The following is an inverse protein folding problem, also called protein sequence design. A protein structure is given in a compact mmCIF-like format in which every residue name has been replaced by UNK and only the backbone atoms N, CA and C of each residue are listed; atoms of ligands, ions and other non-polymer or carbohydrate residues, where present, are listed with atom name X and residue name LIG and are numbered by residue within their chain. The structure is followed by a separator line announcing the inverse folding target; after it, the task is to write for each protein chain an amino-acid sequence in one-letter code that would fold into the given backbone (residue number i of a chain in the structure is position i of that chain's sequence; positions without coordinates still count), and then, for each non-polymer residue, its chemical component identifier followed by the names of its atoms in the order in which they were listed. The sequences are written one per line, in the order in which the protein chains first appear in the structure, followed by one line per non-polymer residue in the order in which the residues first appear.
data_IF_123138292549
#
_entry.id   IF_123138292549
#
_cell.length_a   1.000
_cell.length_b   1.000
_cell.length_c   1.000
_cell.angle_alpha   90.00
_cell.angle_beta   90.00
_cell.angle_gamma   90.00
#
_symmetry.space_group_name_H-M   'P 1'
#
loop_
_entity.id
_entity.type
_entity.pdbx_description
1 polymer ?
#
# COMPACT_ATOMS: atom_id res chain seq x y z
N UNK A 1 -13.34 -4.35 -0.40
CA UNK A 1 -13.28 -5.47 -1.52
C UNK A 1 -12.22 -6.05 -1.88
N UNK A 2 -11.94 -7.50 -1.77
CA UNK A 2 -11.11 -7.93 -3.15
C UNK A 2 -10.92 -7.59 -4.78
N UNK A 3 -10.01 -7.65 -5.31
CA UNK A 3 -9.85 -7.34 -6.12
C UNK A 3 -8.60 -8.34 -7.07
N UNK A 4 -9.43 -9.12 -7.78
CA UNK A 4 -8.38 -10.01 -9.23
C UNK A 4 -7.15 -9.37 -9.55
N UNK A 5 -7.59 -8.31 -9.98
CA UNK A 5 -7.32 -7.63 -11.27
C UNK A 5 -5.87 -6.78 -10.46
N UNK A 6 -6.17 -6.47 -9.74
CA UNK A 6 -4.98 -6.26 -8.15
C UNK A 6 -3.86 -7.16 -7.68
N UNK A 7 -4.81 -8.15 -7.43
CA UNK A 7 -3.88 -9.32 -7.00
C UNK A 7 -3.17 -9.41 -8.10
N UNK A 8 -3.01 -9.83 -9.10
CA UNK A 8 -2.39 -10.07 -10.21
C UNK A 8 -1.07 -9.44 -10.30
N UNK A 9 -1.88 -7.66 -10.15
CA UNK A 9 -0.60 -6.99 -10.33
C UNK A 9 0.39 -6.89 -9.05
N UNK A 10 0.03 -6.61 -8.09
CA UNK A 10 0.64 -6.86 -7.06
C UNK A 10 1.67 -7.90 -6.93
N UNK A 11 1.14 -9.61 -7.31
CA UNK A 11 1.58 -10.34 -7.63
C UNK A 11 2.79 -10.28 -8.66
N UNK A 12 2.61 -9.50 -10.06
CA UNK A 12 3.23 -9.70 -10.45
C UNK A 12 4.94 -8.22 -10.26
N UNK A 13 4.20 -7.30 -9.52
CA UNK A 13 5.42 -6.76 -9.14
C UNK A 13 6.35 -7.36 -8.41
N UNK A 14 5.76 -8.63 -6.70
CA UNK A 14 6.78 -8.84 -6.04
C UNK A 14 7.16 -10.29 -6.44
N UNK A 15 7.33 -10.88 -7.88
CA UNK A 15 7.85 -11.77 -8.40
C UNK A 15 9.24 -11.31 -9.04
N UNK A 16 9.33 -9.80 -9.21
CA UNK A 16 10.46 -9.62 -9.73
C UNK A 16 11.48 -8.97 -8.54
N UNK A 17 11.29 -9.53 -6.85
CA UNK A 17 11.63 -8.91 -6.06
C UNK A 17 12.54 -7.81 -5.71
N UNK A 18 11.43 -6.48 -5.55
CA UNK A 18 11.60 -5.48 -6.17
C UNK A 18 12.46 -4.62 -4.71
N UNK A 19 13.23 -3.73 -4.58
CA UNK A 19 14.00 -3.14 -3.65
C UNK A 19 12.97 -1.26 -3.51
N UNK A 20 11.76 -1.45 -3.96
CA UNK A 20 11.07 -0.50 -3.63
C UNK A 20 9.66 -0.91 -4.21
N UNK A 21 9.04 0.25 -4.24
CA UNK A 21 7.64 0.93 -5.20
C UNK A 21 7.12 0.37 -6.43
N UNK A 22 6.30 0.06 -6.94
CA UNK A 22 5.73 0.05 -8.36
C UNK A 22 5.72 1.26 -8.98
N UNK A 23 5.97 1.11 -10.38
CA UNK A 23 5.56 2.53 -10.96
C UNK A 23 3.96 2.52 -10.87
N UNK A 24 3.44 1.69 -10.18
CA UNK A 24 2.15 1.88 -10.13
C UNK A 24 1.19 1.63 -11.72
N UNK A 25 2.03 0.92 -12.64
CA UNK A 25 1.12 1.16 -14.17
C UNK A 25 0.19 0.12 -14.20
N UNK A 26 0.18 -0.71 -13.23
CA UNK A 26 -0.27 -2.32 -13.68
C UNK A 26 -2.05 -2.16 -13.51
N UNK A 27 -2.17 -1.28 -13.04
CA UNK A 27 -4.02 -1.58 -12.70
C UNK A 27 -4.64 0.04 -12.73
N UNK A 28 -3.84 0.58 -13.98
CA UNK A 28 -4.26 2.05 -14.90
C UNK A 28 -5.05 1.60 -15.65
N UNK A 29 -4.95 0.18 -16.10
CA UNK A 29 -6.17 -0.61 -17.47
C UNK A 29 -7.48 0.46 -16.96
N UNK A 30 -8.11 0.42 -15.85
CA UNK A 30 -9.23 0.78 -14.97
C UNK A 30 -9.25 2.73 -15.28
N UNK A 31 -8.03 3.14 -14.85
CA UNK A 31 -8.29 4.52 -15.10
C UNK A 31 -7.86 5.28 -13.71
N UNK A 32 -7.71 4.44 -13.18
CA UNK A 32 -8.23 5.36 -11.56
C UNK A 32 -6.78 4.84 -10.66
N UNK A 33 -6.73 6.59 -9.94
CA UNK A 33 -5.09 6.20 -9.23
C UNK A 33 -5.16 5.10 -7.78
N UNK A 34 -4.17 4.47 -8.20
CA UNK A 34 -3.70 3.28 -7.31
C UNK A 34 -2.87 4.01 -5.67
N UNK A 35 -2.95 2.82 -5.21
CA UNK A 35 -2.35 3.21 -3.86
C UNK A 35 -1.57 1.40 -3.63
N UNK A 36 -0.03 1.58 -2.81
CA UNK A 36 0.73 0.57 -2.47
C UNK A 36 1.11 0.72 -0.96
N UNK A 37 0.89 -0.88 -0.43
CA UNK A 37 1.81 -0.95 0.95
C UNK A 37 2.85 -1.98 0.69
N UNK A 38 4.23 -1.95 0.73
CA UNK A 38 4.71 -2.81 0.59
C UNK A 38 5.48 -3.65 2.48
N UNK A 39 6.33 -5.14 2.27
CA UNK A 39 7.07 -4.91 3.50
C UNK A 39 7.91 -6.45 2.87
N UNK A 40 8.74 -6.42 3.23
CA UNK A 40 10.25 -7.34 3.14
C UNK A 40 10.43 -8.35 3.90
N UNK A 41 10.34 -9.66 3.78
CA UNK A 41 10.60 -10.39 4.72
C UNK A 41 11.94 -10.84 4.83
N UNK A 42 12.73 -11.37 5.90
CA UNK A 42 14.32 -11.88 5.58
C UNK A 42 14.22 -13.69 5.03
N UNK A 43 12.79 -13.97 5.07
CA UNK A 43 12.49 -15.08 5.17
C UNK A 43 11.18 -14.70 5.20
N UNK A 44 10.61 -16.57 4.28
CA UNK A 44 9.03 -16.22 3.80
C UNK A 44 8.43 -16.74 5.37
N UNK A 45 7.23 -15.34 4.91
CA UNK A 45 6.49 -15.87 6.38
C UNK A 45 5.06 -16.52 6.58
N UNK A 46 4.87 -17.04 7.78
CA UNK A 46 3.39 -17.38 7.71
C UNK A 46 2.44 -16.44 7.23
N UNK A 47 0.93 -17.29 6.79
CA UNK A 47 -0.14 -16.74 7.06
C UNK A 47 -0.29 -15.09 7.86
N UNK A 48 -0.55 -16.44 9.12
CA UNK A 48 -0.44 -15.23 10.26
C UNK A 48 0.78 -14.05 10.18
N UNK A 49 1.38 -14.26 10.07
CA UNK A 49 2.68 -13.20 9.94
C UNK A 49 2.49 -12.23 8.70
N UNK A 50 1.91 -12.48 7.73
CA UNK A 50 0.98 -11.10 6.55
C UNK A 50 -0.03 -10.96 7.37
N UNK A 51 -0.85 -11.57 7.56
CA UNK A 51 -2.11 -10.94 8.38
C UNK A 51 -1.29 -9.84 10.14
N UNK A 52 -0.70 -10.48 10.07
CA UNK A 52 0.01 -8.95 11.26
C UNK A 52 0.77 -7.90 10.75
N UNK A 53 1.04 -7.89 9.20
CA UNK A 53 1.83 -7.14 8.70
C UNK A 53 0.97 -6.06 8.39
N UNK A 54 -0.53 -6.65 8.18
CA UNK A 54 -1.22 -5.30 7.65
C UNK A 54 -1.79 -4.91 9.27
N UNK A 55 -1.96 -5.20 9.90
CA UNK A 55 -2.49 -4.90 11.28
C UNK A 55 -0.81 -3.58 11.26
N UNK A 56 0.61 -4.35 11.21
CA UNK A 56 1.37 -3.15 11.70
C UNK A 56 1.49 -2.21 10.70
N UNK A 57 0.67 -2.34 9.35
CA UNK A 57 0.60 -1.01 8.81
C UNK A 57 -0.48 -0.14 9.35
N UNK A 58 -1.26 -0.51 10.31
CA UNK A 58 -2.30 0.34 10.83
C UNK A 58 -1.74 0.92 12.26
N UNK A 59 -0.93 -0.08 12.51
CA UNK A 59 -0.30 1.09 14.01
C UNK A 59 0.25 2.25 13.78
N UNK A 60 0.50 2.67 12.20
CA UNK A 60 1.16 3.86 12.36
C UNK A 60 0.49 5.04 12.56
N UNK A 61 -0.49 4.86 12.35
CA UNK A 61 -2.10 5.72 13.22
C UNK A 61 -1.29 5.84 14.69
N UNK A 62 -0.64 4.78 15.52
CA UNK A 62 -0.88 5.12 16.75
C UNK A 62 0.60 5.57 17.33
N UNK A 63 1.87 4.76 16.23
CA UNK A 63 3.58 5.28 16.48
C UNK A 63 3.79 5.10 15.09
N UNK A 64 4.73 6.13 14.93
CA UNK A 64 4.72 7.78 15.07
C UNK A 64 3.42 8.40 15.81
N UNK A 65 2.50 8.09 15.29
CA UNK A 65 1.06 9.10 15.67
C UNK A 65 0.99 9.50 14.39
N UNK A 66 -0.37 9.72 13.78
CA UNK A 66 -0.76 10.38 12.58
C UNK A 66 -1.53 11.50 13.66
N UNK A 67 -1.17 12.83 13.36
CA UNK A 67 -2.08 13.55 13.49
C UNK A 67 -2.40 14.58 12.17
N UNK A 68 -4.21 14.31 11.74
CA UNK A 68 -4.87 14.42 10.81
C UNK A 68 -5.06 16.08 10.76
N UNK A 69 -4.28 16.81 11.71
CA UNK A 69 -3.95 18.87 11.81
C UNK A 69 -3.31 19.25 11.51
N UNK A 70 -1.92 18.68 11.74
CA UNK A 70 -0.59 18.47 11.93
C UNK A 70 0.33 17.91 9.93
N UNK A 71 -0.65 17.12 9.57
CA UNK A 71 -0.57 16.25 8.33
C UNK A 71 -0.38 16.96 7.14
N UNK A 72 0.96 17.58 6.91
CA UNK A 72 1.57 18.14 6.16
C UNK A 72 2.31 17.14 5.15
N UNK A 73 1.98 16.67 3.58
CA UNK A 73 2.70 15.59 3.07
C UNK A 73 4.33 16.20 2.45
N UNK A 74 5.31 16.22 3.53
CA UNK A 74 6.58 16.77 2.95
C UNK A 74 6.57 15.91 1.64
N UNK A 75 6.74 16.76 0.36
CA UNK A 75 6.82 16.93 -1.10
C UNK A 75 6.01 15.62 -1.36
N UNK A 76 4.52 15.40 -0.63
CA UNK A 76 3.68 14.34 -0.94
C UNK A 76 4.22 12.94 -0.11
N UNK A 77 4.59 12.65 0.60
CA UNK A 77 5.34 11.45 1.06
C UNK A 77 4.54 11.53 2.44
N UNK A 78 3.83 10.82 3.51
CA UNK A 78 4.10 10.49 4.44
C UNK A 78 4.71 9.44 4.93
N UNK A 79 6.34 9.75 4.91
CA UNK A 79 7.12 8.74 5.20
C UNK A 79 6.93 7.80 6.28
N UNK A 80 6.56 7.66 7.40
CA UNK A 80 5.97 6.78 8.66
C UNK A 80 4.64 6.93 8.99
N UNK A 81 3.65 7.05 8.07
CA UNK A 81 2.47 6.64 7.64
C UNK A 81 1.40 6.43 6.90
N UNK A 82 2.21 6.54 5.70
CA UNK A 82 1.63 6.35 4.26
C UNK A 82 0.98 4.73 4.14
N UNK A 83 1.75 3.72 4.71
CA UNK A 83 0.92 2.50 4.71
C UNK A 83 -0.50 3.01 5.55
N UNK A 84 -0.77 3.31 6.86
CA UNK A 84 -2.05 3.42 7.42
C UNK A 84 -2.78 4.66 6.68
N UNK A 85 -2.40 5.64 6.09
CA UNK A 85 -3.16 6.67 5.34
C UNK A 85 -3.85 6.03 4.14
N UNK A 86 -3.23 5.35 3.43
CA UNK A 86 -3.41 4.91 2.21
C UNK A 86 -4.51 3.45 2.50
N UNK A 87 -4.40 2.92 3.73
CA UNK A 87 -5.58 1.75 4.12
C UNK A 87 -6.59 2.53 4.28
N UNK A 88 -7.09 3.34 5.30
CA UNK A 88 -7.79 4.38 5.65
C UNK A 88 -7.87 5.65 4.71
N UNK A 89 -7.63 5.44 3.53
CA UNK A 89 -7.47 6.76 2.43
C UNK A 89 -9.22 6.97 2.01
N UNK A 90 -9.56 7.66 2.21
CA UNK A 90 -11.17 8.21 1.54
C UNK A 90 -11.21 7.62 0.51
N UNK A 91 -12.32 6.71 0.30
CA UNK A 91 -12.79 6.10 -0.90
C UNK A 91 -12.24 5.22 -1.38
N UNK A 92 -10.55 4.61 -1.08
CA UNK A 92 -10.29 3.31 -0.91
C UNK A 92 -11.35 2.16 -1.07
N UNK A 93 -11.44 1.43 -2.22
CA UNK A 93 -12.61 0.47 -1.79
C UNK A 93 -12.30 -0.89 -2.32
N UNK A 94 -11.31 -0.94 -2.64
CA UNK A 94 -10.73 -2.47 -3.46
C UNK A 94 -9.21 -2.51 -2.84
N UNK A 95 -8.81 -3.84 -2.74
CA UNK A 95 -7.69 -3.96 -2.24
C UNK A 95 -7.66 -5.58 -3.22
N UNK A 96 -6.18 -5.74 -3.34
CA UNK A 96 -4.97 -6.97 -4.29
C UNK A 96 -4.00 -7.06 -3.43
N UNK A 97 -3.63 -8.33 -2.80
CA UNK A 97 -2.15 -8.59 -2.32
C UNK A 97 -1.18 -9.92 -3.00
N UNK A 98 0.11 -9.33 -3.34
CA UNK A 98 0.59 -10.81 -3.53
C UNK A 98 2.08 -11.14 -2.93
N UNK A 99 1.91 -11.99 -2.77
CA UNK A 99 3.38 -12.32 -1.91
C UNK A 99 4.21 -13.72 -2.78
N UNK A 100 5.41 -13.06 -2.65
CA UNK A 100 6.30 -14.03 -3.28
C UNK A 100 7.88 -14.09 -2.05
N UNK A 101 8.34 -15.65 -2.40
CA UNK A 101 9.33 -16.11 -1.28
C UNK A 101 10.88 -15.78 -2.24
N UNK A 102 11.34 -14.96 -2.52
CA UNK A 102 12.75 -14.42 -2.98
C UNK A 102 14.18 -15.05 -2.23
N UNK A 103 13.48 -16.04 -1.39
CA UNK A 103 14.85 -16.62 -0.85
C UNK A 103 15.93 -17.04 -2.02
N UNK A 104 15.07 -17.84 -2.65
CA UNK A 104 15.96 -18.40 -3.98
C UNK A 104 16.63 -17.83 -5.02
N UNK A 105 16.75 -15.73 -4.55
CA UNK A 105 17.19 -15.43 -5.55
C UNK A 105 18.08 -14.87 -4.78
N UNK A 106 18.07 -15.00 -3.35
CA UNK A 106 19.49 -14.50 -2.13
C UNK A 106 18.71 -13.29 -2.31
N UNK A 107 17.16 -12.98 -1.70
CA UNK A 107 16.77 -11.57 -1.44
C UNK A 107 15.73 -11.60 -0.21
N UNK A 108 15.26 -10.79 0.35
CA UNK A 108 14.27 -10.57 0.92
C UNK A 108 12.15 -10.96 0.36
N UNK A 109 11.86 -11.50 1.00
CA UNK A 109 10.27 -12.27 0.29
C UNK A 109 9.72 -10.95 0.84
N UNK A 110 8.78 -10.77 -0.56
CA UNK A 110 8.43 -9.34 -0.86
C UNK A 110 6.62 -9.73 -0.90
N UNK A 111 6.18 -9.01 -0.11
CA UNK A 111 4.77 -8.81 0.20
C UNK A 111 4.21 -7.37 -0.15
N UNK A 112 3.17 -7.18 -1.53
CA UNK A 112 2.54 -6.41 -1.96
C UNK A 112 1.08 -6.12 -1.66
N UNK A 113 0.75 -5.05 -1.72
CA UNK A 113 -0.88 -4.72 -1.55
C UNK A 113 -1.14 -3.29 -2.27
N UNK A 114 -2.38 -3.62 -3.37
CA UNK A 114 -2.60 -3.02 -4.04
C UNK A 114 -3.72 -2.17 -3.64
N UNK A 115 -4.31 -1.06 -3.81
CA UNK A 115 -4.98 -0.42 -3.40
C UNK A 115 -6.19 0.48 -4.59
N UNK A 116 -7.53 0.18 -4.71
CA UNK A 116 -8.06 1.53 -6.07
C UNK A 116 -9.14 1.57 -5.50
N UNK A 117 -9.34 3.50 -5.40
CA UNK A 117 -10.43 4.17 -4.89
C UNK A 117 -11.63 3.70 -5.95
N UNK A 118 -13.31 4.13 -5.85
CA UNK A 118 -14.13 4.02 -6.49
C UNK A 118 -13.60 5.33 -7.38
N UNK A 119 -14.31 4.74 -8.65
CA UNK A 119 -14.41 5.90 -9.82
C UNK A 119 -15.15 7.45 -9.20
N UNK A 120 -14.08 8.50 -9.38
CA UNK A 120 -14.73 9.95 -8.59
C UNK A 120 -14.17 10.53 -7.38
N UNK A 121 -13.57 8.87 -7.04
CA UNK A 121 -13.30 9.94 -5.79
C UNK A 121 -11.06 9.38 -6.29
N UNK A 122 -10.46 10.12 -5.94
CA UNK A 122 -9.31 9.51 -6.06
C UNK A 122 -8.78 9.52 -4.71
N UNK A 123 -8.11 8.18 -4.69
CA UNK A 123 -7.05 7.36 -3.63
C UNK A 123 -6.02 8.62 -3.50
N UNK A 124 -6.39 9.75 -3.07
CA UNK A 124 -5.47 10.86 -2.45
C UNK A 124 -5.18 10.28 -1.10
N UNK A 125 -3.86 10.09 -0.62
CA UNK A 125 -3.60 10.08 1.18
C UNK A 125 -4.49 11.14 1.50
N UNK A 126 -4.65 11.28 2.68
CA UNK A 126 -5.57 11.85 3.68
C UNK A 126 -5.44 13.35 3.99
N UNK A 127 -4.17 13.50 3.56
CA UNK A 127 -3.40 15.00 3.99
C UNK A 127 -3.46 15.83 2.50
N UNK A 128 -3.65 15.12 1.29
CA UNK A 128 -4.18 16.06 0.15
C UNK A 128 -5.62 16.26 0.40
N UNK A 129 -6.47 15.57 1.02
CA UNK A 129 -7.85 16.21 1.40
C UNK A 129 -7.78 17.32 2.37
N UNK A 130 -7.31 17.27 3.16
CA UNK A 130 -6.91 18.65 4.04
C UNK A 130 -6.93 19.88 3.27
N UNK A 131 -5.50 19.37 2.43
CA UNK A 131 -5.34 21.01 2.19
C UNK A 131 -6.51 21.16 0.78
N UNK A 132 -7.57 20.43 0.49
CA UNK A 132 -9.03 20.97 -0.21
C UNK A 132 -9.83 21.69 0.20
N UNK A 133 -10.15 21.35 1.45
CA UNK A 133 -11.14 21.92 2.53
C UNK A 133 -10.68 23.27 3.03
N UNK A 134 -9.42 24.25 2.79
CA UNK A 134 -9.12 25.43 2.76
C UNK A 134 -8.74 26.05 1.51
#
# INVERSE_FOLDING_TARGET
VWSDELEVCAMKHAKNCPGGHSDMSCGLASGYPMGENMHWFPWPPTKAKLESQVYDWWKELYSPGYDWYKARAVNGIWASTGHYTIQDGYGVTEVGCGFVDCSAKGKWSTFVCQYRSRPGKRAKAIGDYVESIY
#
